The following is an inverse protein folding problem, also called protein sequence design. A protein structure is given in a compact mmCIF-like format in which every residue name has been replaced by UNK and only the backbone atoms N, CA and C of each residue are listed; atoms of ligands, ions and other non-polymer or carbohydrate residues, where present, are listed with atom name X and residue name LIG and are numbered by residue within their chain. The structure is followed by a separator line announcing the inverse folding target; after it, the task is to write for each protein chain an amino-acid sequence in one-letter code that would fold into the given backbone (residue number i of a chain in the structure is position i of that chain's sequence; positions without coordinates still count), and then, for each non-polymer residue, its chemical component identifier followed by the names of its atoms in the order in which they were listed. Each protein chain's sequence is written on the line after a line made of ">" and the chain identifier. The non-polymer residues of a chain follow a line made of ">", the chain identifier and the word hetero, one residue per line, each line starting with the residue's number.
data_IF_081090306756
#
_entry.id   IF_081090306756
#
_cell.length_a   1.000
_cell.length_b   1.000
_cell.length_c   1.000
_cell.angle_alpha   90.00
_cell.angle_beta   90.00
_cell.angle_gamma   90.00
#
_symmetry.space_group_name_H-M   'P 1'
#
loop_
_entity.id
_entity.type
_entity.pdbx_description
1 polymer ?
#
# COMPACT_ATOMS: atom_id res chain seq x y z
N UNK A 1 -15.08 -3.44 12.26
CA UNK A 1 -14.22 -3.21 11.17
C UNK A 1 -14.60 -3.48 9.47
N UNK A 2 -15.25 -2.77 8.60
CA UNK A 2 -15.97 -2.76 7.52
C UNK A 2 -15.71 -4.03 6.62
N UNK A 3 -16.42 -4.37 6.59
CA UNK A 3 -16.21 -5.59 5.14
C UNK A 3 -16.04 -5.21 3.86
N UNK A 4 -15.36 -5.63 2.60
CA UNK A 4 -14.80 -5.33 1.47
C UNK A 4 -16.08 -6.30 0.67
N UNK A 5 -16.83 -5.28 -0.39
CA UNK A 5 -17.48 -6.39 -2.13
C UNK A 5 -16.99 -5.55 -3.11
N UNK A 6 -17.39 -6.06 -3.84
CA UNK A 6 -16.83 -5.64 -5.42
C UNK A 6 -17.92 -4.72 -5.79
N UNK A 7 -18.03 -3.79 -6.38
CA UNK A 7 -18.68 -2.63 -7.33
C UNK A 7 -18.84 -2.83 -8.71
N UNK A 8 -19.61 -3.68 -9.18
CA UNK A 8 -19.50 -4.50 -10.77
C UNK A 8 -19.59 -3.74 -11.60
N UNK A 9 -20.64 -2.61 -11.42
CA UNK A 9 -20.71 -1.34 -11.87
C UNK A 9 -19.31 -0.20 -12.43
N UNK A 10 -18.77 -0.30 -11.61
CA UNK A 10 -17.88 0.98 -11.30
C UNK A 10 -16.22 0.51 -11.24
N UNK A 11 -16.22 -0.93 -11.34
CA UNK A 11 -14.71 -1.67 -11.52
C UNK A 11 -14.02 -1.29 -10.31
N UNK A 12 -14.74 -1.61 -9.03
CA UNK A 12 -14.15 -1.11 -7.61
C UNK A 12 -14.44 -1.53 -6.54
N UNK A 13 -14.30 -1.67 -5.59
CA UNK A 13 -14.24 -1.93 -4.26
C UNK A 13 -15.45 -0.96 -3.02
N UNK A 14 -16.18 -1.79 -2.36
CA UNK A 14 -17.23 -1.30 -1.56
C UNK A 14 -16.66 -1.48 0.14
N UNK A 15 -16.61 -0.54 0.79
CA UNK A 15 -16.85 -0.98 2.53
C UNK A 15 -18.00 -0.81 2.76
N UNK A 16 -18.67 -1.97 3.57
CA UNK A 16 -19.91 -1.65 4.25
C UNK A 16 -19.89 -2.66 5.44
N UNK A 17 -20.46 -2.18 6.67
CA UNK A 17 -20.92 -3.50 7.85
C UNK A 17 -22.06 -4.01 7.80
N UNK A 18 -22.46 -3.83 6.17
CA UNK A 18 -23.76 -4.68 6.06
C UNK A 18 -23.66 -5.53 4.68
N UNK A 19 -22.58 -6.93 4.71
CA UNK A 19 -22.14 -7.71 3.84
C UNK A 19 -22.32 -9.27 4.76
N UNK A 20 -22.91 -10.01 3.91
CA UNK A 20 -22.81 -11.83 4.23
C UNK A 20 -21.95 -11.67 4.45
N UNK A 21 -21.37 -13.62 4.79
CA UNK A 21 -20.08 -13.70 4.17
C UNK A 21 -20.08 -14.42 2.79
N UNK A 22 -20.89 -14.90 2.32
CA UNK A 22 -20.86 -15.13 0.52
C UNK A 22 -20.41 -13.46 0.36
N UNK A 23 -20.79 -12.91 0.38
CA UNK A 23 -20.48 -11.46 -0.74
C UNK A 23 -19.18 -10.84 -0.08
N UNK A 24 -18.48 -11.12 0.91
CA UNK A 24 -17.36 -10.60 1.81
C UNK A 24 -16.30 -11.05 0.49
N UNK A 25 -15.12 -10.19 0.10
CA UNK A 25 -13.87 -10.60 -0.56
C UNK A 25 -12.86 -10.47 0.29
N UNK A 26 -11.67 -10.73 -0.02
CA UNK A 26 -10.64 -11.20 1.04
C UNK A 26 -9.92 -9.25 0.24
N UNK A 27 -9.27 -8.25 0.65
CA UNK A 27 -8.78 -7.31 0.10
C UNK A 27 -7.86 -7.28 -1.02
N UNK A 28 -8.50 -6.66 -2.47
CA UNK A 28 -7.70 -7.35 -3.31
C UNK A 28 -6.67 -5.86 -3.38
N UNK A 29 -6.06 -6.20 -4.13
CA UNK A 29 -4.63 -5.26 -4.89
C UNK A 29 -5.17 -5.01 -6.00
N UNK A 30 -5.04 -3.15 -6.07
CA UNK A 30 -4.92 -2.59 -7.57
C UNK A 30 -3.78 -3.77 -8.15
N UNK A 31 -4.20 -3.58 -9.85
CA UNK A 31 -3.19 -3.89 -10.79
C UNK A 31 -3.23 -2.68 -11.98
N UNK A 32 -1.88 -2.28 -12.39
CA UNK A 32 -1.65 -1.10 -12.92
C UNK A 32 -0.61 -1.69 -14.12
N UNK A 33 -0.84 -1.26 -15.66
CA UNK A 33 -0.48 -1.61 -16.62
C UNK A 33 1.16 -2.40 -16.54
N UNK A 34 2.10 -1.93 -15.72
CA UNK A 34 3.40 -2.15 -15.96
C UNK A 34 3.50 -3.75 -15.47
N UNK A 35 2.74 -4.33 -14.48
CA UNK A 35 2.41 -5.57 -13.99
C UNK A 35 2.33 -6.46 -14.94
N UNK A 36 1.20 -5.51 -15.44
CA UNK A 36 0.38 -6.28 -17.21
C UNK A 36 1.27 -6.68 -18.24
N UNK A 37 2.06 -5.57 -18.31
CA UNK A 37 3.00 -5.74 -19.48
C UNK A 37 4.22 -6.87 -18.84
N UNK A 38 4.08 -6.70 -18.17
CA UNK A 38 5.54 -7.74 -17.35
C UNK A 38 5.04 -9.29 -16.89
N UNK A 39 3.55 -9.03 -17.04
CA UNK A 39 3.50 -10.42 -17.17
C UNK A 39 2.72 -10.80 -18.60
N UNK A 40 2.48 -10.39 -19.62
CA UNK A 40 2.73 -10.43 -21.17
C UNK A 40 1.51 -10.13 -21.13
N UNK A 41 0.42 -10.01 -20.40
CA UNK A 41 -1.05 -9.75 -21.17
C UNK A 41 -0.88 -8.96 -22.00
N UNK A 42 -0.57 -7.72 -22.76
CA UNK A 42 -0.38 -7.66 -23.91
C UNK A 42 -1.11 -8.21 -25.22
N UNK A 43 -0.19 -9.56 -24.99
CA UNK A 43 -0.56 -10.65 -26.02
C UNK A 43 -2.09 -11.12 -25.92
N UNK A 44 -3.12 -10.69 -25.36
CA UNK A 44 -3.96 -11.33 -25.16
C UNK A 44 -4.93 -10.13 -24.59
N UNK A 45 -5.19 -8.68 -24.39
CA UNK A 45 -6.01 -7.63 -24.22
C UNK A 45 -5.55 -6.57 -24.83
N UNK A 46 -6.12 -5.85 -24.46
CA UNK A 46 -5.78 -4.24 -25.30
C UNK A 46 -5.94 -3.41 -23.72
N UNK A 47 -5.16 -3.02 -23.70
CA UNK A 47 -5.63 -1.98 -22.05
C UNK A 47 -4.58 -0.56 -22.19
N UNK A 48 -5.03 0.39 -21.62
CA UNK A 48 -4.30 1.56 -21.73
C UNK A 48 -3.45 1.62 -20.75
N UNK A 49 -1.74 2.48 -21.29
CA UNK A 49 -0.95 2.70 -20.44
C UNK A 49 -1.07 4.59 -19.51
N UNK A 50 -1.57 3.76 -18.42
CA UNK A 50 -2.45 5.41 -17.56
C UNK A 50 -1.67 4.60 -16.28
N UNK A 51 -2.19 6.17 -15.31
CA UNK A 51 -1.21 6.31 -14.11
C UNK A 51 -2.35 5.14 -12.87
N UNK A 52 -3.56 5.21 -13.36
CA UNK A 52 -4.47 4.13 -12.57
C UNK A 52 -4.61 2.79 -12.77
N UNK A 53 -5.03 2.23 -11.50
CA UNK A 53 -5.46 1.08 -12.07
C UNK A 53 -6.29 0.56 -12.99
N UNK A 54 -6.33 -0.68 -13.41
CA UNK A 54 -7.09 -1.12 -14.85
C UNK A 54 -7.95 -2.34 -13.72
N UNK A 55 -7.01 -3.11 -12.93
CA UNK A 55 -7.95 -4.57 -12.79
C UNK A 55 -7.45 -4.60 -11.02
N UNK A 56 -8.01 -5.77 -10.42
CA UNK A 56 -7.89 -6.06 -9.45
C UNK A 56 -7.72 -7.22 -9.47
N UNK A 57 -6.39 -7.59 -8.04
CA UNK A 57 -6.00 -8.87 -7.70
C UNK A 57 -5.99 -8.90 -6.20
N UNK A 58 -6.24 -10.69 -6.39
CA UNK A 58 -6.28 -11.73 -5.15
C UNK A 58 -5.38 -12.87 -5.46
N UNK A 59 -4.02 -12.53 -4.55
CA UNK A 59 -3.39 -13.22 -4.93
C UNK A 59 -2.97 -13.35 -6.17
N UNK A 60 -2.81 -14.51 -7.06
CA UNK A 60 -2.74 -14.80 -8.73
C UNK A 60 -3.83 -14.58 -9.17
N UNK A 61 -4.93 -14.14 -8.51
CA UNK A 61 -6.20 -13.92 -9.34
C UNK A 61 -6.71 -12.45 -10.02
N UNK A 62 -6.60 -12.46 -11.41
CA UNK A 62 -7.10 -11.06 -11.82
C UNK A 62 -8.73 -10.94 -11.79
N UNK A 63 -9.39 -10.17 -11.30
CA UNK A 63 -10.44 -9.44 -10.94
C UNK A 63 -10.59 -8.34 -12.29
N UNK A 64 -12.05 -8.07 -13.14
CA UNK A 64 -12.38 -7.28 -13.85
C UNK A 64 -13.75 -7.03 -13.49
N UNK A 65 -14.18 -6.02 -12.92
CA UNK A 65 -15.95 -5.61 -12.33
C UNK A 65 -16.22 -6.55 -11.57
N UNK A 66 -15.37 -7.31 -10.89
CA UNK A 66 -15.82 -8.56 -9.80
C UNK A 66 -15.97 -9.86 -10.48
N UNK A 67 -15.40 -9.80 -11.77
CA UNK A 67 -15.66 -10.73 -12.12
C UNK A 67 -14.22 -11.54 -12.35
N UNK A 68 -13.83 -12.90 -12.20
CA UNK A 68 -12.64 -13.68 -12.25
C UNK A 68 -12.10 -13.68 -13.91
N UNK A 69 -11.64 -13.14 -14.31
CA UNK A 69 -10.78 -12.95 -16.13
C UNK A 69 -9.50 -13.56 -15.99
N UNK A 70 -8.42 -13.68 -15.41
CA UNK A 70 -7.53 -14.23 -15.71
C UNK A 70 -6.98 -14.83 -14.25
N UNK A 71 -6.11 -15.97 -14.44
CA UNK A 71 -4.44 -16.57 -13.40
C UNK A 71 -3.03 -16.84 -13.78
N UNK A 72 -2.46 -16.15 -13.01
CA UNK A 72 -1.28 -16.60 -13.38
C UNK A 72 -0.57 -17.58 -12.48
N UNK A 73 0.17 -18.92 -13.33
CA UNK A 73 0.34 -20.43 -12.70
C UNK A 73 2.21 -20.23 -12.89
N UNK A 74 2.61 -20.66 -11.75
CA UNK A 74 4.09 -20.89 -11.91
C UNK A 74 4.68 -19.11 -11.95
N UNK A 75 5.40 -18.99 -12.53
CA UNK A 75 6.44 -18.11 -12.56
C UNK A 75 7.32 -17.71 -11.39
N UNK A 76 9.22 -18.14 -11.52
CA UNK A 76 9.70 -17.97 -11.03
C UNK A 76 11.05 -17.39 -10.87
N UNK A 77 12.35 -17.28 -10.62
CA UNK A 77 13.80 -16.82 -11.49
C UNK A 77 14.05 -17.29 -12.27
N UNK A 78 13.81 -18.45 -12.84
CA UNK A 78 14.18 -19.35 -13.94
C UNK A 78 13.05 -19.74 -15.32
N UNK A 79 11.73 -19.86 -14.49
CA UNK A 79 10.62 -19.82 -15.51
C UNK A 79 9.62 -18.95 -15.76
N UNK A 80 8.99 -18.60 -16.91
CA UNK A 80 8.16 -17.56 -17.20
C UNK A 80 6.97 -18.05 -16.68
N UNK A 81 6.09 -16.88 -15.97
CA UNK A 81 4.87 -17.30 -15.93
C UNK A 81 3.74 -17.76 -16.93
N UNK A 82 2.61 -18.91 -16.58
CA UNK A 82 1.95 -19.12 -17.82
C UNK A 82 0.93 -18.38 -17.26
N UNK A 83 0.12 -18.00 -18.04
CA UNK A 83 -1.48 -17.40 -18.28
C UNK A 83 -2.23 -17.83 -18.84
N UNK A 84 -3.68 -17.99 -17.70
CA UNK A 84 -4.53 -18.59 -18.02
C UNK A 84 -5.87 -17.66 -18.27
N UNK A 85 -6.29 -17.40 -18.99
CA UNK A 85 -7.18 -15.95 -19.63
C UNK A 85 -8.23 -16.65 -19.71
N UNK A 86 -9.53 -16.07 -19.22
CA UNK A 86 -10.54 -16.90 -18.87
C UNK A 86 -12.04 -15.85 -20.14
N UNK A 87 -11.24 -14.84 -20.31
CA UNK A 87 -12.30 -13.79 -21.02
C UNK A 87 -11.19 -13.09 -21.76
N UNK A 88 -11.45 -12.97 -22.77
CA UNK A 88 -10.99 -11.25 -23.79
C UNK A 88 -11.77 -9.99 -23.51
N UNK A 89 -11.43 -9.01 -23.00
CA UNK A 89 -11.83 -7.73 -22.71
C UNK A 89 -10.67 -6.85 -23.33
N UNK A 90 -11.92 -5.64 -23.53
CA UNK A 90 -11.00 -3.88 -23.52
C UNK A 90 -11.30 -3.52 -21.95
N UNK A 91 -10.29 -3.43 -21.96
CA UNK A 91 -10.05 -2.97 -19.75
C UNK A 91 -10.39 -1.17 -20.21
N UNK A 92 -11.08 -0.87 -19.47
CA UNK A 92 -10.56 0.75 -18.86
C UNK A 92 -10.17 0.97 -17.36
N UNK A 93 -9.58 2.35 -17.41
CA UNK A 93 -8.93 2.64 -16.08
C UNK A 93 -10.06 2.17 -15.14
N UNK A 94 -9.82 2.22 -13.73
CA UNK A 94 -10.81 2.32 -12.48
C UNK A 94 -11.10 3.99 -12.27
N UNK A 95 -11.90 4.60 -11.71
CA UNK A 95 -12.24 5.75 -12.01
C UNK A 95 -11.81 5.99 -9.75
N UNK A 96 -10.62 6.52 -10.06
CA UNK A 96 -10.22 6.38 -8.28
C UNK A 96 -11.03 6.80 -7.64
N UNK A 97 -11.13 8.71 -8.36
CA UNK A 97 -11.99 9.16 -7.37
C UNK A 97 -13.48 9.14 -6.82
N UNK A 98 -13.93 8.45 -7.56
CA UNK A 98 -15.60 7.92 -8.07
C UNK A 98 -15.31 6.57 -6.64
N UNK A 99 -14.43 5.64 -6.73
CA UNK A 99 -14.03 4.61 -5.52
C UNK A 99 -14.20 5.43 -4.13
N UNK A 100 -13.25 6.44 -4.35
CA UNK A 100 -13.01 6.61 -2.85
C UNK A 100 -14.13 7.92 -2.71
N UNK A 101 -14.98 8.35 -3.62
CA UNK A 101 -16.38 9.16 -3.11
C UNK A 101 -17.82 8.03 -2.59
N UNK A 102 -17.39 6.53 -3.49
CA UNK A 102 -18.32 5.81 -2.88
C UNK A 102 -18.14 5.19 -1.30
N UNK A 103 -16.76 5.86 -0.99
CA UNK A 103 -16.37 4.81 0.49
C UNK A 103 -16.05 5.67 1.71
N UNK A 104 -16.20 7.16 0.88
CA UNK A 104 -15.72 8.11 2.11
C UNK A 104 -16.42 7.96 3.06
N UNK A 105 -17.47 7.83 3.52
CA UNK A 105 -18.50 7.85 4.92
C UNK A 105 -17.78 6.93 5.67
N UNK A 106 -17.16 5.50 5.24
CA UNK A 106 -16.80 4.11 5.41
C UNK A 106 -15.10 5.02 6.10
N UNK A 107 -14.80 5.53 5.51
CA UNK A 107 -13.25 5.95 5.58
C UNK A 107 -12.91 6.81 6.97
N UNK A 108 -14.29 8.50 6.74
CA UNK A 108 -14.03 8.88 7.70
C UNK A 108 -14.28 8.17 9.09
N UNK A 109 -15.15 7.18 9.25
CA UNK A 109 -15.46 6.87 10.63
C UNK A 109 -14.25 5.64 11.07
N UNK A 110 -13.40 5.08 9.99
CA UNK A 110 -12.23 4.71 10.17
C UNK A 110 -10.89 5.47 11.25
N UNK A 111 -11.10 6.78 9.96
CA UNK A 111 -10.13 7.95 10.24
C UNK A 111 -9.90 8.10 11.92
N UNK A 112 -11.82 8.56 12.07
CA UNK A 112 -12.12 9.19 13.69
C UNK A 112 -11.51 8.33 14.54
N UNK A 113 -11.68 7.00 14.47
CA UNK A 113 -11.58 5.36 15.36
C UNK A 113 -10.15 5.55 15.54
N UNK A 114 -9.44 5.92 14.54
CA UNK A 114 -8.31 5.56 14.45
C UNK A 114 -7.36 7.13 15.13
N UNK A 115 -7.78 8.39 15.04
CA UNK A 115 -7.19 9.89 15.42
C UNK A 115 -7.80 9.44 17.24
N UNK A 116 -9.03 9.23 17.65
CA UNK A 116 -9.36 8.74 18.94
C UNK A 116 -8.15 8.03 19.65
N UNK A 117 -7.44 6.85 19.07
CA UNK A 117 -6.61 5.82 19.59
C UNK A 117 -5.40 6.38 19.75
N UNK A 118 -4.81 7.04 18.85
CA UNK A 118 -3.69 7.98 18.43
C UNK A 118 -4.04 8.85 19.74
N UNK A 119 -4.45 9.24 20.29
CA UNK A 119 -5.17 10.34 21.18
C UNK A 119 -4.77 10.15 22.41
N UNK A 120 -5.46 9.17 22.85
CA UNK A 120 -6.14 8.17 23.61
C UNK A 120 -4.74 7.53 24.57
N UNK A 121 -3.90 6.74 23.22
CA UNK A 121 -2.65 6.43 23.63
C UNK A 121 -1.10 7.44 23.77
N UNK A 122 -1.76 8.68 23.47
CA UNK A 122 -0.35 9.44 23.66
C UNK A 122 -0.92 10.00 24.83
N UNK A 123 -1.87 10.30 25.23
CA UNK A 123 -2.45 10.94 26.46
C UNK A 123 -1.97 9.68 28.00
N UNK A 124 -1.86 8.71 27.45
CA UNK A 124 -2.00 7.38 28.38
C UNK A 124 -0.45 7.66 28.79
N UNK A 125 0.41 7.27 28.22
CA UNK A 125 2.08 7.51 27.50
C UNK A 125 2.69 8.53 27.89
N UNK A 126 2.42 9.90 27.46
CA UNK A 126 3.26 10.61 27.63
C UNK A 126 3.89 11.03 28.53
N UNK A 127 3.60 10.64 30.02
CA UNK A 127 4.26 11.05 31.43
C UNK A 127 4.75 9.78 31.75
N UNK A 128 4.67 8.68 30.57
CA UNK A 128 5.86 7.53 30.63
C UNK A 128 6.90 6.89 30.01
N UNK A 129 6.79 7.32 28.81
CA UNK A 129 7.76 7.63 28.13
C UNK A 129 8.74 8.77 27.82
N UNK A 130 9.96 8.12 27.10
CA UNK A 130 10.65 9.43 27.08
C UNK A 130 10.22 9.85 25.51
N UNK A 131 9.83 9.16 24.55
CA UNK A 131 9.82 9.60 23.22
C UNK A 131 9.24 8.80 22.41
N UNK A 132 7.95 9.05 21.91
CA UNK A 132 7.36 8.44 20.30
C UNK A 132 7.77 8.54 19.39
N UNK A 133 8.03 7.33 18.69
CA UNK A 133 8.37 7.29 17.65
C UNK A 133 7.47 6.54 16.72
N UNK A 134 7.74 7.35 15.27
CA UNK A 134 6.78 6.78 14.15
C UNK A 134 7.68 5.86 13.06
N UNK A 135 7.24 4.32 13.68
CA UNK A 135 8.47 3.74 12.44
C UNK A 135 7.61 4.02 10.71
N UNK A 136 9.00 4.00 9.48
CA UNK A 136 8.43 4.61 8.66
C UNK A 136 9.07 3.96 7.64
N UNK A 137 8.29 2.75 6.63
CA UNK A 137 8.96 2.05 6.25
C UNK A 137 8.67 2.59 4.26
N UNK A 138 8.66 3.56 3.83
CA UNK A 138 8.04 4.41 2.77
C UNK A 138 7.01 3.36 1.73
N UNK A 139 6.39 2.72 2.52
CA UNK A 139 4.75 2.04 2.03
C UNK A 139 3.84 2.57 2.68
N UNK A 140 2.81 2.74 1.81
CA UNK A 140 1.78 3.03 2.04
C UNK A 140 0.68 3.33 3.17
N UNK A 141 1.31 1.65 4.04
CA UNK A 141 0.22 1.28 5.37
C UNK A 141 1.14 2.64 6.15
N UNK A 142 2.68 2.58 6.09
CA UNK A 142 3.28 3.63 7.33
C UNK A 142 3.04 5.06 6.93
N UNK A 143 3.12 5.60 5.51
CA UNK A 143 2.45 6.74 5.25
C UNK A 143 0.89 7.38 5.83
N UNK A 144 0.35 6.60 5.74
CA UNK A 144 -1.08 6.55 5.91
C UNK A 144 -1.08 6.79 7.73
N UNK A 145 0.01 5.92 8.49
CA UNK A 145 0.33 6.41 10.01
C UNK A 145 0.91 7.51 10.71
N UNK A 146 1.66 7.67 9.35
CA UNK A 146 2.47 9.52 9.23
C UNK A 146 1.62 10.29 9.37
N UNK A 147 0.45 10.24 8.26
CA UNK A 147 -0.02 11.02 8.45
C UNK A 147 -1.05 11.89 9.25
N UNK A 148 -2.01 10.25 9.82
CA UNK A 148 -2.63 10.24 10.90
C UNK A 148 -2.02 10.71 12.68
N UNK A 149 -1.06 10.42 12.50
CA UNK A 149 -0.32 11.12 13.59
C UNK A 149 0.29 12.36 13.15
N UNK A 150 0.39 13.43 12.68
CA UNK A 150 1.08 14.50 11.93
C UNK A 150 -0.57 15.20 12.28
N UNK A 151 -1.55 14.60 12.32
CA UNK A 151 -3.25 15.67 12.52
C UNK A 151 -3.02 15.36 13.93
N UNK A 152 -2.67 14.79 14.47
CA UNK A 152 -3.15 14.72 16.30
C UNK A 152 -2.18 15.07 16.73
N UNK A 153 -1.00 14.72 16.71
CA UNK A 153 0.20 15.53 17.82
C UNK A 153 1.07 16.51 17.00
N UNK A 154 1.54 16.99 17.82
CA UNK A 154 2.72 18.05 17.14
C UNK A 154 3.97 17.65 17.15
N UNK A 155 4.37 18.15 15.96
CA UNK A 155 5.51 17.91 15.25
C UNK A 155 6.53 17.42 15.88
N UNK A 156 7.18 17.91 17.35
CA UNK A 156 7.80 17.70 18.39
C UNK A 156 7.59 16.93 19.71
N UNK A 157 6.42 16.46 19.21
CA UNK A 157 6.59 15.27 20.28
C UNK A 157 6.62 13.66 20.06
N UNK A 158 6.66 13.38 18.71
CA UNK A 158 7.40 12.33 18.30
C UNK A 158 8.55 12.65 17.15
N UNK A 159 9.34 11.45 16.93
CA UNK A 159 10.35 11.55 15.72
C UNK A 159 9.83 10.50 14.86
N UNK A 160 10.13 10.81 13.71
CA UNK A 160 10.10 10.19 12.60
C UNK A 160 11.45 8.97 11.89
N UNK A 161 11.00 7.61 12.14
CA UNK A 161 12.23 6.93 11.91
C UNK A 161 12.10 6.20 10.54
N UNK A 162 13.13 6.16 9.01
CA UNK A 162 13.68 5.73 8.39
C UNK A 162 14.26 4.74 8.67
N UNK A 163 14.42 3.00 8.70
CA UNK A 163 15.58 2.22 8.99
C UNK A 163 16.07 1.79 7.68
N UNK A 164 16.75 3.03 7.46
CA UNK A 164 17.10 1.96 5.82
C UNK A 164 18.31 0.54 6.00
N UNK A 165 17.28 -0.77 5.54
CA UNK A 165 18.20 -2.13 5.18
C UNK A 165 19.20 -2.25 4.29
N UNK A 166 19.56 -0.74 3.50
CA UNK A 166 20.11 -0.68 2.06
C UNK A 166 19.36 -1.90 1.13
N UNK A 167 18.65 -2.16 1.69
CA UNK A 167 17.79 -3.44 0.64
C UNK A 167 16.76 -3.17 -0.10
N UNK A 168 16.47 -1.83 0.07
CA UNK A 168 15.35 -1.50 -0.88
C UNK A 168 15.39 -1.01 -1.66
N UNK A 169 14.35 -1.07 -3.09
CA UNK A 169 14.43 -0.56 -3.74
C UNK A 169 14.61 0.88 -4.34
N UNK A 170 15.08 1.80 -5.43
CA UNK A 170 15.25 2.50 -5.57
C UNK A 170 14.00 3.98 -5.16
N UNK A 171 12.88 2.90 -6.18
CA UNK A 171 11.60 4.15 -5.15
C UNK A 171 11.20 4.19 -4.26
N UNK A 172 11.56 3.29 -3.02
CA UNK A 172 11.16 3.43 -2.08
C UNK A 172 11.87 4.85 -1.28
N UNK A 173 13.40 4.95 -1.89
CA UNK A 173 13.89 5.86 -1.52
C UNK A 173 13.62 7.26 -1.93
N UNK A 174 13.13 7.24 -3.22
CA UNK A 174 12.42 8.26 -3.61
C UNK A 174 11.47 8.58 -2.72
N UNK A 175 10.10 7.63 -2.64
CA UNK A 175 8.67 7.87 -1.63
C UNK A 175 9.55 8.61 -0.47
N UNK A 176 10.60 7.77 0.42
CA UNK A 176 10.75 8.42 1.40
C UNK A 176 11.15 10.01 1.27
N UNK A 177 12.18 9.99 0.71
CA UNK A 177 12.40 11.49 0.71
C UNK A 177 11.46 12.37 -0.12
N UNK A 178 10.99 12.18 -1.10
CA UNK A 178 9.65 12.97 -1.46
C UNK A 178 8.61 13.29 -0.02
N UNK A 179 8.92 12.33 0.68
CA UNK A 179 7.48 11.98 2.17
C UNK A 179 8.52 13.34 2.90
N UNK A 180 9.43 12.50 3.07
CA UNK A 180 10.31 13.62 4.17
C UNK A 180 10.63 15.20 3.92
N UNK A 181 10.42 15.78 2.43
CA UNK A 181 10.38 16.55 1.85
C UNK A 181 9.14 17.78 1.92
N UNK A 182 8.41 17.11 1.61
CA UNK A 182 6.76 17.46 2.30
C UNK A 182 6.37 17.61 3.79
N UNK A 183 6.67 16.78 4.27
CA UNK A 183 6.30 17.03 5.61
C UNK A 183 7.05 17.75 6.14
N UNK A 184 8.98 18.28 5.68
CA UNK A 184 9.49 19.49 6.59
C UNK A 184 9.10 20.86 5.93
N UNK A 185 8.34 20.75 5.08
CA UNK A 185 7.48 21.97 4.71
C UNK A 185 6.69 22.00 5.24
N UNK A 186 5.63 21.27 5.37
CA UNK A 186 4.28 21.85 6.41
C UNK A 186 4.40 21.89 7.86
N UNK A 187 5.34 20.64 8.48
CA UNK A 187 5.72 21.24 9.82
C UNK A 187 7.42 21.08 10.07
N UNK A 188 8.19 22.53 9.89
CA UNK A 188 9.17 22.59 9.63
C UNK A 188 10.12 21.92 11.10
N UNK A 189 9.76 21.66 12.57
CA UNK A 189 9.85 21.04 13.25
C UNK A 189 9.86 19.62 13.26
N UNK A 190 9.47 19.36 12.04
CA UNK A 190 9.54 17.87 12.72
C UNK A 190 11.02 16.99 12.38
N UNK A 191 10.90 16.00 13.22
CA UNK A 191 12.69 15.51 13.27
C UNK A 191 11.72 14.24 12.36
N UNK A 192 12.73 13.80 11.26
CA UNK A 192 12.38 12.90 10.72
C UNK A 192 14.39 12.15 10.28
N UNK A 193 14.64 10.97 10.67
CA UNK A 193 15.66 10.57 11.03
C UNK A 193 15.74 9.24 9.93
N UNK A 194 16.56 9.13 9.64
CA UNK A 194 17.53 7.57 9.13
C UNK A 194 18.52 7.38 9.05
N UNK A 195 17.98 5.84 9.24
CA UNK A 195 19.05 5.12 10.47
C UNK A 195 19.56 4.61 9.60
N UNK A 196 20.51 4.36 8.96
CA UNK A 196 21.70 3.01 8.21
C UNK A 196 22.44 2.18 9.01
N UNK A 197 22.46 0.36 8.69
CA UNK A 197 23.64 -0.21 9.22
C UNK A 197 25.13 0.55 9.05
N UNK A 198 25.74 0.24 9.98
CA UNK A 198 27.07 0.49 9.83
C UNK A 198 27.94 -0.05 8.35
N UNK A 199 27.47 -1.48 7.79
CA UNK A 199 27.44 -1.88 6.61
C UNK A 199 26.62 -2.33 5.62
N UNK A 200 26.57 -1.92 4.24
CA UNK A 200 25.75 -2.56 3.77
C UNK A 200 25.58 -3.82 3.49
N UNK A 201 24.07 -4.36 3.18
CA UNK A 201 23.12 -5.64 3.32
C UNK A 201 24.01 -6.66 2.14
N UNK A 202 25.03 -6.08 1.15
CA UNK A 202 26.04 -7.21 0.21
C UNK A 202 26.74 -7.56 1.30
N UNK A 203 27.52 -5.85 2.10
CA UNK A 203 28.79 -6.44 2.64
C UNK A 203 28.36 -7.35 3.70
N UNK A 204 27.35 -7.35 4.68
CA UNK A 204 26.72 -8.28 5.56
C UNK A 204 26.45 -9.75 4.83
N UNK A 205 25.94 -9.61 3.47
CA UNK A 205 25.81 -10.72 3.13
C UNK A 205 27.34 -11.66 2.77
N UNK A 206 28.15 -10.84 2.17
CA UNK A 206 29.69 -11.69 1.53
C UNK A 206 30.24 -12.01 3.08
N UNK A 207 30.23 -11.39 4.14
CA UNK A 207 30.40 -12.00 5.79
C UNK A 207 29.78 -12.80 6.23
N UNK A 208 28.49 -13.23 6.32
CA UNK A 208 28.03 -14.24 7.11
C UNK A 208 27.05 -14.84 5.56
N UNK A 209 26.62 -14.34 4.82
CA UNK A 209 26.07 -15.46 4.26
C UNK A 209 24.55 -14.82 3.89
N UNK A 210 23.64 -14.65 2.73
CA UNK A 210 22.68 -14.18 2.73
C UNK A 210 21.34 -14.91 3.14
N UNK A 211 20.33 -14.08 3.34
CA UNK A 211 19.48 -14.41 4.75
C UNK A 211 18.44 -15.44 4.56
N UNK A 212 18.81 -16.72 3.14
CA UNK A 212 18.24 -17.93 2.53
C UNK A 212 19.43 -18.50 2.73
N UNK A 213 20.19 -18.92 4.05
CA UNK A 213 20.86 -19.90 4.10
C UNK A 213 20.64 -20.54 4.78
#
# INVERSE_FOLDING_TARGET
>A
MFKQKWDNENNGVLLSNKISEDQSIVSPRPVFFEELDLLGFGDHWNYPKCLEPLLWAIGRRYYYKGIFVAEVKGGNIYDKPILDIKQKLTIEPINVEKLIKKNIEALKVLESEAIDFIQDTHKRYKNKVDLFSVAFSGGKDSQVILDLISRVLAPDEYVTIFTDTTMEIPFTYEAVENTKKKYKQIYPNLQFYTIKPKESALEYWEKFGPPSR
#
